data_IF_509733756201
#
_entry.id   IF_509733756201
#
_cell.length_a   1.000
_cell.length_b   1.000
_cell.length_c   1.000
_cell.angle_alpha   90.00
_cell.angle_beta   90.00
_cell.angle_gamma   90.00
#
_symmetry.space_group_name_H-M   'P 1'
#
loop_
_entity.id
_entity.type
_entity.pdbx_description
1 polymer ?
#
# COMPACT_ATOMS: atom_id res chain seq x y z
N UNK A 1 -14.26 -11.01 27.22
CA UNK A 1 -12.89 -10.79 26.47
C UNK A 1 -13.47 -10.20 24.99
N UNK A 2 -14.41 -10.08 24.60
CA UNK A 2 -14.64 -8.85 23.43
C UNK A 2 -14.37 -7.56 24.39
N UNK A 3 -14.77 -7.32 25.02
CA UNK A 3 -15.29 -5.90 26.02
C UNK A 3 -13.41 -5.98 25.97
N UNK A 4 -12.51 -6.64 26.42
CA UNK A 4 -10.73 -6.26 26.46
C UNK A 4 -10.65 -5.74 25.02
N UNK A 5 -10.52 -6.73 24.29
CA UNK A 5 -10.84 -6.39 22.31
C UNK A 5 -10.95 -4.76 21.88
N UNK A 6 -12.19 -4.43 22.38
CA UNK A 6 -12.51 -2.93 22.42
C UNK A 6 -11.85 -2.19 23.12
N UNK A 7 -12.00 -2.08 24.29
CA UNK A 7 -10.69 -1.17 25.03
C UNK A 7 -9.02 -1.29 24.43
N UNK A 8 -8.72 -2.42 24.14
CA UNK A 8 -7.32 -2.40 23.28
C UNK A 8 -7.52 -1.77 21.79
N UNK A 9 -8.43 -1.32 20.80
CA UNK A 9 -8.94 -0.80 19.88
C UNK A 9 -8.88 0.70 20.22
N UNK A 10 -10.09 1.15 21.19
CA UNK A 10 -9.59 2.35 21.46
C UNK A 10 -8.52 3.34 21.71
N UNK A 11 -8.00 2.05 22.83
CA UNK A 11 -6.46 2.52 23.27
C UNK A 11 -5.56 3.40 22.27
N UNK A 12 -5.20 2.45 21.37
CA UNK A 12 -4.63 2.14 20.32
C UNK A 12 -4.88 3.45 19.32
N UNK A 13 -5.68 3.53 19.42
CA UNK A 13 -6.88 4.92 18.57
C UNK A 13 -6.09 6.33 19.25
N UNK A 14 -6.12 6.17 20.37
CA UNK A 14 -6.05 7.53 21.30
C UNK A 14 -4.69 7.43 20.81
N UNK A 15 -4.02 6.84 20.83
CA UNK A 15 -2.41 7.08 20.79
C UNK A 15 -1.96 7.17 19.55
N UNK A 16 -2.66 7.29 18.70
CA UNK A 16 -2.17 7.54 17.03
C UNK A 16 -1.41 6.89 16.69
N UNK A 17 -0.86 5.34 17.20
CA UNK A 17 0.28 4.57 16.81
C UNK A 17 -0.25 3.75 16.07
N UNK A 18 -1.11 2.96 15.07
CA UNK A 18 -1.68 2.35 14.04
C UNK A 18 -2.48 3.06 13.28
N UNK A 19 -2.97 2.49 11.89
CA UNK A 19 -3.55 3.32 10.97
C UNK A 19 -4.88 2.33 11.21
N UNK A 20 -6.17 3.16 11.01
CA UNK A 20 -7.14 2.37 10.80
C UNK A 20 -7.39 1.11 10.35
N UNK A 21 -6.57 0.77 8.85
CA UNK A 21 -6.49 -0.43 8.15
C UNK A 21 -6.13 -1.73 9.02
N UNK A 22 -4.86 -0.86 9.70
CA UNK A 22 -3.62 -2.24 10.64
C UNK A 22 -4.80 -2.41 12.54
N UNK A 23 -5.47 -1.34 12.72
CA UNK A 23 -7.10 -1.38 13.73
C UNK A 23 -7.66 -2.47 13.19
N UNK A 24 -8.66 -2.22 12.55
CA UNK A 24 -9.32 -3.59 11.56
C UNK A 24 -8.97 -4.72 11.47
N UNK A 25 -7.81 -5.04 10.96
CA UNK A 25 -6.95 -6.14 10.69
C UNK A 25 -6.41 -6.83 12.34
N UNK A 26 -6.17 -5.76 12.91
CA UNK A 26 -5.96 -6.53 14.64
C UNK A 26 -7.08 -6.66 15.30
N UNK A 27 -8.19 -6.32 14.71
CA UNK A 27 -9.68 -6.19 15.57
C UNK A 27 -9.89 -7.91 15.03
N UNK A 28 -9.81 -8.46 13.89
CA UNK A 28 -10.49 -9.58 13.32
C UNK A 28 -9.52 -10.56 13.40
N UNK A 29 -8.23 -10.02 13.94
CA UNK A 29 -7.45 -11.27 14.07
C UNK A 29 -7.40 -11.57 15.85
N UNK A 30 -7.95 -11.04 16.74
CA UNK A 30 -8.25 -10.93 18.07
C UNK A 30 -9.83 -11.20 18.05
N UNK A 31 -10.75 -11.25 17.11
CA UNK A 31 -11.85 -12.01 17.47
C UNK A 31 -11.99 -13.33 16.91
N UNK A 32 -10.77 -14.02 15.96
CA UNK A 32 -10.98 -15.04 15.89
C UNK A 32 -10.14 -15.82 16.57
N UNK A 33 -8.90 -15.49 17.03
CA UNK A 33 -8.31 -15.81 18.78
C UNK A 33 -9.60 -16.33 19.54
N UNK A 34 -10.81 -15.30 19.84
CA UNK A 34 -11.31 -15.25 20.80
C UNK A 34 -12.39 -16.35 20.59
N UNK A 35 -13.00 -16.50 19.64
CA UNK A 35 -13.98 -17.81 18.86
C UNK A 35 -12.95 -18.88 19.12
N UNK A 36 -11.62 -19.09 19.13
CA UNK A 36 -11.46 -20.32 19.12
C UNK A 36 -10.75 -20.67 20.98
N UNK A 37 -10.50 -19.91 21.89
CA UNK A 37 -10.34 -19.81 23.00
C UNK A 37 -11.59 -20.32 23.67
N UNK A 38 -13.09 -19.61 23.27
CA UNK A 38 -14.02 -19.54 23.43
C UNK A 38 -14.47 -21.70 23.28
N UNK A 39 -14.25 -22.10 21.84
CA UNK A 39 -14.54 -23.39 21.34
C UNK A 39 -13.85 -24.08 22.24
N UNK A 40 -12.72 -23.71 22.77
CA UNK A 40 -11.73 -24.89 23.66
C UNK A 40 -12.35 -24.85 24.98
N UNK A 41 -13.14 -23.97 25.74
CA UNK A 41 -13.86 -23.68 26.76
C UNK A 41 -13.10 -22.88 27.36
N UNK A 42 -12.54 -21.88 27.17
CA UNK A 42 -11.63 -20.45 27.44
C UNK A 42 -12.16 -19.61 27.79
N UNK A 43 -12.54 -19.48 28.74
CA UNK A 43 -13.82 -18.47 29.02
C UNK A 43 -13.28 -16.19 29.59
N UNK A 44 -12.33 -16.71 29.96
CA UNK A 44 -11.38 -15.71 30.44
C UNK A 44 -9.78 -15.43 29.88
N UNK A 45 -9.57 -13.97 29.83
CA UNK A 45 -7.99 -13.74 29.66
C UNK A 45 -7.24 -14.57 30.66
N UNK A 46 -7.30 -14.23 31.60
CA UNK A 46 -6.25 -15.04 32.50
C UNK A 46 -6.04 -16.10 32.54
N UNK A 47 -6.94 -16.65 31.85
CA UNK A 47 -6.64 -18.55 31.70
C UNK A 47 -5.98 -18.71 30.50
N UNK A 48 -5.44 -17.50 29.71
CA UNK A 48 -5.33 -17.96 28.12
C UNK A 48 -3.46 -18.15 28.98
N UNK A 49 -3.15 -19.18 28.09
CA UNK A 49 -1.58 -20.22 28.20
C UNK A 49 -0.98 -19.98 26.53
N UNK A 50 1.07 -20.09 26.81
CA UNK A 50 0.91 -19.82 25.93
C UNK A 50 1.03 -21.04 24.85
N UNK A 51 0.83 -22.57 25.45
CA UNK A 51 0.04 -23.69 24.39
C UNK A 51 -1.13 -23.36 23.78
N UNK A 52 -2.04 -22.54 24.55
CA UNK A 52 -3.07 -22.12 23.86
C UNK A 52 -3.11 -21.53 22.67
N UNK A 53 -2.11 -20.52 23.03
CA UNK A 53 -1.82 -19.26 21.74
C UNK A 53 -0.85 -19.85 20.48
N UNK A 54 -0.24 -20.98 20.67
CA UNK A 54 0.40 -21.80 19.79
C UNK A 54 -0.21 -22.94 19.33
N UNK A 55 -1.39 -24.05 19.78
CA UNK A 55 -2.24 -24.43 19.58
C UNK A 55 -3.05 -23.46 18.20
N UNK A 56 -3.68 -22.20 18.68
CA UNK A 56 -4.44 -21.15 17.84
C UNK A 56 -3.60 -21.10 16.79
N UNK A 57 -2.25 -20.55 16.63
CA UNK A 57 -1.12 -20.40 15.59
C UNK A 57 -1.24 -21.69 14.22
N UNK A 58 -0.84 -22.92 15.06
CA UNK A 58 -1.07 -24.24 14.39
C UNK A 58 -2.36 -24.69 13.55
N UNK A 59 -3.87 -24.11 14.27
CA UNK A 59 -4.81 -24.12 13.63
C UNK A 59 -5.14 -22.99 12.66
N UNK A 60 -4.28 -21.97 12.71
CA UNK A 60 -4.65 -20.95 11.49
C UNK A 60 -3.45 -21.25 10.53
N UNK A 61 -2.69 -22.18 10.88
CA UNK A 61 -1.95 -22.49 9.58
C UNK A 61 -2.50 -23.56 8.63
N UNK A 62 -3.29 -24.62 9.44
CA UNK A 62 -3.49 -25.45 9.04
C UNK A 62 -4.77 -25.60 7.85
N UNK A 63 -5.78 -24.05 8.68
CA UNK A 63 -6.59 -23.64 7.72
C UNK A 63 -6.22 -22.76 6.71
N UNK A 64 -4.72 -23.00 6.26
CA UNK A 64 -3.82 -22.68 5.32
C UNK A 64 -3.88 -20.83 4.85
N UNK A 65 -3.52 -20.36 6.21
CA UNK A 65 -3.85 -18.98 5.93
C UNK A 65 -1.72 -18.97 5.53
N UNK A 66 -1.69 -17.82 5.05
CA UNK A 66 -0.47 -17.33 4.36
C UNK A 66 0.56 -16.90 5.42
N UNK A 67 1.67 -17.62 5.41
CA UNK A 67 2.58 -16.96 6.50
C UNK A 67 3.06 -15.69 6.76
N UNK A 68 2.93 -14.93 5.87
CA UNK A 68 2.54 -12.84 6.01
C UNK A 68 1.35 -12.70 6.75
N UNK A 69 0.17 -13.59 7.01
CA UNK A 69 -1.30 -13.43 7.91
C UNK A 69 -0.81 -13.66 9.13
N UNK A 70 0.10 -14.95 9.25
CA UNK A 70 0.31 -15.41 10.44
C UNK A 70 1.39 -14.85 11.15
N UNK A 71 2.14 -14.04 10.35
CA UNK A 71 3.12 -13.06 11.43
C UNK A 71 2.36 -11.77 11.48
N UNK A 72 1.22 -11.17 10.72
CA UNK A 72 0.69 -10.22 11.24
C UNK A 72 -0.53 -10.94 12.76
N UNK A 73 -0.94 -12.02 12.34
CA UNK A 73 -1.61 -12.83 13.58
C UNK A 73 -0.91 -12.75 14.68
N UNK A 74 0.52 -13.02 15.18
CA UNK A 74 0.95 -13.10 15.72
C UNK A 74 1.70 -11.69 17.11
N UNK A 75 1.93 -10.65 15.55
CA UNK A 75 1.87 -9.42 15.78
C UNK A 75 0.42 -8.80 16.71
N UNK A 76 -0.67 -9.11 16.25
CA UNK A 76 -1.78 -8.48 16.85
C UNK A 76 -1.98 -9.05 18.42
N UNK A 77 -1.53 -10.35 18.67
CA UNK A 77 -1.33 -10.94 19.38
C UNK A 77 -0.42 -10.41 20.79
N UNK A 78 0.18 -10.49 20.55
CA UNK A 78 1.80 -9.35 21.18
C UNK A 78 1.36 -8.28 21.63
N UNK A 79 0.70 -7.56 20.67
CA UNK A 79 0.61 -5.75 21.01
C UNK A 79 -0.71 -6.02 22.20
N UNK A 80 -1.72 -7.00 21.94
CA UNK A 80 -3.18 -7.23 23.06
C UNK A 80 -2.55 -7.58 24.34
N UNK A 81 -1.79 -8.68 24.30
CA UNK A 81 -1.82 -9.16 25.81
C UNK A 81 -0.43 -8.49 26.32
N UNK A 82 0.45 -7.56 25.50
CA UNK A 82 1.46 -6.77 26.20
C UNK A 82 0.32 -5.16 26.60
N UNK A 83 -0.73 -4.80 25.64
CA UNK A 83 -1.77 -4.06 26.27
C UNK A 83 -2.21 -4.05 28.14
N UNK A 84 -2.91 -5.40 27.91
CA UNK A 84 -3.65 -6.22 28.92
C UNK A 84 -2.63 -6.17 30.21
N UNK A 85 -1.28 -6.66 30.33
CA UNK A 85 -0.40 -6.66 31.03
C UNK A 85 -0.30 -5.55 31.47
N UNK A 86 0.34 -4.21 30.74
CA UNK A 86 0.72 -2.85 31.19
C UNK A 86 -0.59 -2.22 31.47
N UNK A 87 -1.78 -2.35 31.76
CA UNK A 87 -2.56 -2.14 32.56
C UNK A 87 -3.25 -3.22 33.36
N UNK A 88 -2.20 -3.76 33.97
CA UNK A 88 -2.88 -4.71 34.72
C UNK A 88 -3.50 -5.62 35.27
N UNK A 89 -4.45 -5.45 33.53
CA UNK A 89 -5.84 -6.53 34.02
C UNK A 89 -4.79 -8.50 33.86
N UNK A 90 -3.57 -8.75 33.22
CA UNK A 90 -3.05 -9.84 33.27
C UNK A 90 -1.40 -9.83 34.49
N UNK A 91 -1.25 -10.94 34.76
CA UNK A 91 -0.29 -10.58 35.69
C UNK A 91 1.20 -10.46 34.78
N UNK A 92 1.36 -11.83 33.61
CA UNK A 92 2.68 -12.31 33.25
C UNK A 92 1.82 -12.29 31.19
N UNK A 93 2.53 -11.78 30.70
CA UNK A 93 1.77 -11.89 28.90
C UNK A 93 2.14 -13.61 28.32
N UNK A 94 1.12 -14.14 28.01
CA UNK A 94 1.32 -15.29 27.81
C UNK A 94 2.10 -15.43 26.67
N UNK A 95 2.24 -14.39 25.28
CA UNK A 95 2.48 -14.36 24.14
C UNK A 95 3.82 -14.04 24.25
N UNK A 96 4.63 -13.53 25.59
CA UNK A 96 6.38 -13.30 25.24
C UNK A 96 7.15 -14.31 24.84
N UNK A 97 6.76 -15.48 25.01
CA UNK A 97 7.57 -16.64 24.00
C UNK A 97 7.43 -16.83 22.52
N UNK A 98 6.36 -16.48 22.21
CA UNK A 98 5.97 -16.71 20.89
C UNK A 98 7.08 -16.04 19.49
N UNK A 99 7.19 -17.02 18.71
CA UNK A 99 8.35 -16.44 17.33
C UNK A 99 7.35 -16.26 16.67
N UNK A 100 7.49 -15.37 15.51
CA UNK A 100 6.76 -15.35 14.23
C UNK A 100 7.84 -15.89 13.51
N UNK A 101 7.19 -17.09 12.24
CA UNK A 101 8.25 -17.14 11.43
C UNK A 101 8.84 -16.18 10.43
N UNK A 102 10.11 -16.28 10.14
CA UNK A 102 10.60 -15.58 9.58
C UNK A 102 9.98 -16.03 8.50
N UNK A 103 10.06 -14.57 7.50
CA UNK A 103 9.16 -14.76 5.95
C UNK A 103 10.09 -15.15 5.20
N UNK A 104 10.23 -15.89 4.25
CA UNK A 104 10.74 -15.93 3.10
C UNK A 104 11.04 -14.86 2.22
N UNK A 105 12.21 -14.48 1.75
CA UNK A 105 12.23 -13.61 0.98
C UNK A 105 11.30 -14.18 -0.24
N UNK A 106 9.96 -13.44 -0.44
CA UNK A 106 9.30 -13.86 -1.57
C UNK A 106 9.84 -12.92 -2.86
N UNK A 107 10.10 -13.96 -4.28
CA UNK A 107 10.78 -13.42 -5.04
C UNK A 107 9.92 -11.91 -5.44
N UNK A 108 10.10 -10.87 -5.92
CA UNK A 108 9.49 -10.36 -6.34
C UNK A 108 9.53 -9.91 -7.57
N UNK A 109 8.54 -10.26 -7.85
CA UNK A 109 7.86 -10.07 -9.45
C UNK A 109 8.00 -9.05 -10.03
N UNK A 110 8.61 -8.66 -11.27
CA UNK A 110 9.02 -7.51 -11.67
C UNK A 110 8.60 -7.95 -13.17
N UNK A 111 8.21 -6.81 -13.75
CA UNK A 111 7.78 -7.12 -15.16
C UNK A 111 8.98 -6.16 -16.37
N UNK A 112 9.13 -6.58 -17.05
CA UNK A 112 9.92 -5.97 -18.22
C UNK A 112 9.23 -4.37 -19.14
N UNK A 113 10.46 -3.76 -18.90
CA UNK A 113 9.50 -2.31 -19.90
C UNK A 113 8.85 -2.64 -21.23
N UNK A 114 8.77 -3.79 -22.22
CA UNK A 114 7.90 -4.06 -23.13
C UNK A 114 6.64 -4.46 -22.72
N UNK A 115 6.82 -5.18 -21.71
CA UNK A 115 5.51 -5.69 -20.54
C UNK A 115 4.55 -4.49 -20.14
N UNK A 116 5.27 -3.35 -19.40
CA UNK A 116 4.62 -2.59 -18.99
C UNK A 116 4.30 -1.38 -19.72
N UNK A 117 4.74 -1.27 -21.30
CA UNK A 117 4.51 -0.27 -22.25
C UNK A 117 3.21 -0.92 -23.37
N UNK A 118 2.79 -2.69 -23.15
CA UNK A 118 1.56 -3.00 -23.48
C UNK A 118 0.82 -3.05 -22.18
N UNK A 119 1.20 -2.73 -20.87
CA UNK A 119 0.25 -2.72 -20.36
C UNK A 119 -0.56 -1.12 -20.14
N UNK A 120 0.15 -0.53 -20.32
CA UNK A 120 0.11 0.99 -20.89
C UNK A 120 -0.33 1.28 -21.71
N UNK A 121 -0.55 0.89 -22.78
CA UNK A 121 -1.29 0.82 -24.22
C UNK A 121 -2.73 0.32 -24.08
N UNK A 122 -2.36 -0.47 -23.10
CA UNK A 122 -4.18 -1.31 -23.09
C UNK A 122 -5.44 -0.78 -23.17
N UNK A 123 -5.42 0.65 -22.36
CA UNK A 123 -6.96 1.38 -21.90
C UNK A 123 -6.96 1.89 -23.23
N UNK A 124 -8.57 2.23 -23.62
CA UNK A 124 -8.94 3.09 -25.09
C UNK A 124 -9.22 4.14 -24.84
N UNK A 125 -8.24 5.11 -25.12
CA UNK A 125 -8.28 6.76 -25.22
C UNK A 125 -9.39 7.41 -26.07
N UNK A 126 -10.01 6.77 -26.83
CA UNK A 126 -11.30 7.35 -27.09
C UNK A 126 -12.28 7.15 -25.78
N UNK A 127 -12.21 6.45 -24.85
CA UNK A 127 -13.01 6.50 -23.96
C UNK A 127 -12.37 7.37 -22.55
N UNK A 128 -13.48 8.14 -22.00
CA UNK A 128 -13.27 8.76 -20.67
C UNK A 128 -12.67 7.70 -19.84
N UNK A 129 -13.02 6.57 -19.69
CA UNK A 129 -12.55 5.43 -18.54
C UNK A 129 -11.19 5.09 -19.16
N UNK A 130 -10.98 5.09 -20.29
CA UNK A 130 -9.48 4.60 -20.97
C UNK A 130 -8.61 5.68 -20.52
N UNK A 131 -8.92 7.30 -20.66
CA UNK A 131 -8.05 8.19 -20.46
C UNK A 131 -7.53 8.43 -19.10
N UNK A 132 -8.81 8.16 -18.08
CA UNK A 132 -8.83 8.02 -16.68
C UNK A 132 -7.54 6.94 -16.44
N UNK A 133 -7.71 5.82 -16.57
CA UNK A 133 -6.96 4.35 -16.14
C UNK A 133 -5.76 4.44 -16.88
N UNK A 134 -5.82 5.20 -17.90
CA UNK A 134 -4.06 5.38 -18.37
C UNK A 134 -3.08 6.33 -18.02
N UNK A 135 -3.88 7.23 -17.74
CA UNK A 135 -3.42 8.45 -16.50
C UNK A 135 -3.08 8.02 -15.47
N UNK A 136 -3.55 7.61 -14.12
CA UNK A 136 -4.04 6.52 -13.31
C UNK A 136 -2.45 5.52 -13.31
N UNK A 137 -2.52 4.88 -14.27
CA UNK A 137 -1.28 3.62 -14.54
C UNK A 137 0.05 4.54 -15.17
N UNK A 138 0.02 5.19 -15.56
CA UNK A 138 1.58 6.29 -15.85
C UNK A 138 1.53 7.18 -14.72
N UNK A 139 0.70 7.53 -13.86
CA UNK A 139 1.24 7.79 -12.44
C UNK A 139 1.53 7.31 -11.42
N UNK A 140 1.51 5.79 -11.22
CA UNK A 140 1.72 5.04 -10.65
C UNK A 140 3.06 4.63 -10.81
N UNK A 141 3.30 4.41 -12.17
CA UNK A 141 4.81 4.13 -12.29
C UNK A 141 5.63 5.09 -12.64
N UNK A 142 5.13 6.50 -12.85
CA UNK A 142 6.45 7.36 -12.84
C UNK A 142 6.93 7.77 -11.48
N UNK A 143 6.03 7.75 -10.42
CA UNK A 143 6.43 8.02 -9.26
C UNK A 143 6.39 6.91 -7.98
N UNK A 144 5.80 5.84 -8.41
CA UNK A 144 6.06 4.42 -7.66
C UNK A 144 5.14 5.07 -6.05
N UNK A 145 4.37 5.84 -6.35
CA UNK A 145 3.43 6.60 -5.16
C UNK A 145 2.61 5.27 -4.91
N UNK A 146 2.28 5.07 -3.42
CA UNK A 146 0.77 4.05 -3.29
C UNK A 146 -0.19 3.77 -3.67
N UNK A 147 -0.93 2.70 -3.64
CA UNK A 147 -2.30 3.19 -4.87
C UNK A 147 -3.16 3.73 -4.01
N UNK A 148 -3.12 3.91 -2.25
CA UNK A 148 -4.32 4.75 -1.32
C UNK A 148 -3.90 5.76 -1.65
N UNK A 149 -2.76 6.78 -2.31
CA UNK A 149 -2.11 8.19 -2.43
C UNK A 149 -2.81 8.24 -3.73
N UNK A 150 -2.68 7.31 -4.66
CA UNK A 150 -3.32 7.78 -6.26
C UNK A 150 -4.54 8.14 -6.06
N UNK A 151 -5.09 7.01 -5.50
CA UNK A 151 -7.26 7.17 -5.54
C UNK A 151 -7.71 8.72 -4.92
N UNK A 152 -6.53 9.44 -3.97
CA UNK A 152 -7.01 10.04 -3.12
C UNK A 152 -6.17 11.89 -3.40
N UNK A 153 -5.66 11.94 -4.76
CA UNK A 153 -4.84 12.87 -5.79
C UNK A 153 -5.96 13.50 -5.84
N UNK A 154 -5.85 14.96 -5.79
CA UNK A 154 -6.49 16.46 -5.83
C UNK A 154 -6.18 17.11 -7.26
N UNK A 155 -6.95 17.91 -8.03
CA UNK A 155 -6.10 18.64 -8.82
C UNK A 155 -5.38 19.30 -8.60
N UNK A 156 -5.49 19.69 -7.25
CA UNK A 156 -4.53 20.93 -6.96
C UNK A 156 -2.76 20.96 -6.82
N UNK A 157 -3.06 19.12 -6.55
CA UNK A 157 -1.43 18.30 -6.06
C UNK A 157 -0.59 18.10 -7.77
N UNK A 158 -1.16 18.13 -8.88
CA UNK A 158 -0.88 18.23 -10.33
C UNK A 158 -0.65 19.39 -10.49
N UNK A 159 1.17 19.46 -11.20
CA UNK A 159 1.13 20.78 -11.91
C UNK A 159 2.40 20.37 -13.00
N UNK A 160 1.11 20.20 -13.62
CA UNK A 160 2.21 19.90 -15.74
C UNK A 160 2.99 20.56 -16.21
N UNK A 161 2.73 22.40 -15.94
CA UNK A 161 3.78 23.16 -15.83
C UNK A 161 5.27 23.08 -15.92
N UNK A 162 5.40 22.28 -14.65
CA UNK A 162 6.40 21.96 -13.58
C UNK A 162 6.88 20.37 -13.60
N UNK A 163 6.14 19.35 -14.47
CA UNK A 163 6.14 18.40 -14.31
C UNK A 163 6.12 17.62 -13.34
N UNK A 164 5.81 17.76 -12.09
CA UNK A 164 5.94 17.70 -10.81
C UNK A 164 4.31 17.17 -10.32
N UNK A 165 4.40 16.53 -9.28
CA UNK A 165 3.29 16.01 -8.62
C UNK A 165 3.14 16.24 -6.85
N UNK A 166 2.68 17.13 -6.25
CA UNK A 166 2.82 17.15 -4.64
C UNK A 166 2.40 16.12 -3.95
N UNK A 167 2.64 15.00 -2.80
CA UNK A 167 1.90 13.99 -2.35
C UNK A 167 2.11 14.63 -1.03
N UNK A 168 1.14 14.81 0.23
CA UNK A 168 1.15 14.33 1.35
C UNK A 168 1.14 13.12 2.23
N UNK A 169 2.63 13.33 2.69
CA UNK A 169 2.67 11.95 3.70
C UNK A 169 2.74 12.53 5.55
N UNK A 170 1.63 12.39 5.90
CA UNK A 170 1.65 12.69 7.26
C UNK A 170 2.10 14.24 6.90
N UNK A 171 2.95 14.95 8.03
CA UNK A 171 3.23 16.55 8.27
C UNK A 171 3.71 16.73 6.83
N UNK A 172 4.34 15.92 5.81
CA UNK A 172 5.77 16.54 4.93
C UNK A 172 5.10 16.15 3.60
N UNK A 173 5.00 17.65 3.13
CA UNK A 173 4.88 17.62 1.32
C UNK A 173 6.02 16.71 0.61
N UNK A 174 5.80 16.26 -0.31
CA UNK A 174 6.73 15.82 -1.46
C UNK A 174 6.72 15.64 -2.34
N UNK A 175 7.36 16.54 -3.30
CA UNK A 175 7.38 17.02 -4.87
C UNK A 175 7.95 15.59 -5.77
N UNK A 176 6.93 14.97 -6.58
CA UNK A 176 7.85 13.85 -7.13
C UNK A 176 7.59 14.18 -8.38
N UNK A 177 8.44 13.72 -9.39
CA UNK A 177 8.51 14.07 -10.63
C UNK A 177 7.41 13.40 -11.68
N UNK A 178 7.51 13.91 -12.83
CA UNK A 178 6.61 13.59 -13.64
C UNK A 178 7.57 13.20 -15.10
N UNK A 179 7.27 12.02 -15.89
CA UNK A 179 7.81 12.17 -16.96
C UNK A 179 6.82 12.60 -17.95
N UNK A 180 7.37 12.58 -18.94
CA UNK A 180 6.35 13.04 -20.07
C UNK A 180 5.32 12.17 -20.71
N UNK A 181 5.37 11.33 -20.49
CA UNK A 181 4.20 10.03 -20.61
C UNK A 181 3.22 10.20 -19.94
N UNK A 182 3.55 10.85 -18.25
CA UNK A 182 2.58 10.88 -17.42
C UNK A 182 1.81 12.12 -17.75
N UNK A 183 2.69 13.19 -17.78
CA UNK A 183 1.86 14.29 -18.27
C UNK A 183 0.82 14.28 -18.93
N UNK A 184 1.50 14.13 -20.27
CA UNK A 184 0.51 13.57 -21.69
C UNK A 184 -0.81 13.15 -21.29
N UNK A 185 -0.49 12.12 -20.72
CA UNK A 185 -2.01 11.07 -19.93
C UNK A 185 -2.91 11.77 -19.12
N UNK A 186 -1.98 12.17 -18.36
CA UNK A 186 -3.06 13.36 -17.10
C UNK A 186 -3.67 14.40 -17.72
N UNK A 187 -3.16 15.00 -18.85
CA UNK A 187 -3.29 16.15 -19.79
C UNK A 187 -4.79 15.90 -20.55
N UNK A 188 -4.81 14.79 -21.35
CA UNK A 188 -5.59 14.44 -22.09
C UNK A 188 -6.76 13.84 -21.00
N UNK A 189 -6.87 13.40 -20.36
CA UNK A 189 -8.04 12.84 -18.70
C UNK A 189 -8.10 14.07 -18.44
N UNK A 190 -7.93 15.47 -17.83
CA UNK A 190 -8.31 16.21 -17.17
C UNK A 190 -8.93 17.21 -18.48
N UNK A 191 -8.67 17.22 -19.82
CA UNK A 191 -9.43 17.96 -20.93
C UNK A 191 -10.58 17.71 -21.14
N UNK A 192 -10.20 16.02 -21.60
CA UNK A 192 -11.28 15.30 -22.38
C UNK A 192 -11.99 14.50 -21.13
N UNK A 193 -11.27 13.47 -20.64
CA UNK A 193 -11.99 12.41 -19.57
C UNK A 193 -12.66 13.12 -18.55
N UNK A 194 -12.26 13.75 -17.60
CA UNK A 194 -12.67 14.19 -16.44
C UNK A 194 -13.86 14.81 -16.34
N UNK A 195 -13.92 15.94 -17.35
CA UNK A 195 -15.89 16.27 -17.36
C UNK A 195 -16.62 15.06 -17.64
N UNK A 196 -16.38 14.43 -18.61
CA UNK A 196 -17.27 13.01 -18.84
C UNK A 196 -18.05 12.49 -17.60
N UNK A 197 -16.59 12.38 -16.57
CA UNK A 197 -17.28 11.31 -15.71
C UNK A 197 -17.51 11.91 -14.43
N UNK A 198 -17.24 13.49 -14.25
CA UNK A 198 -18.21 13.83 -13.37
C UNK A 198 -19.55 14.37 -12.99
N UNK A 199 -20.19 14.12 -12.42
CA UNK A 199 -21.64 14.54 -11.71
C UNK A 199 -21.65 15.64 -10.62
N UNK A 200 -23.39 15.87 -10.39
CA UNK A 200 -23.45 17.04 -9.74
C UNK A 200 -23.07 17.12 -8.51
N UNK A 201 -22.52 15.55 -8.21
CA UNK A 201 -22.51 15.42 -6.47
C UNK A 201 -21.04 15.10 -6.45
N UNK A 202 -20.67 15.23 -7.60
CA UNK A 202 -19.26 14.75 -7.60
C UNK A 202 -17.73 15.86 -6.57
N UNK A 203 -17.21 15.41 -6.11
CA UNK A 203 -15.71 16.31 -5.11
C UNK A 203 -15.36 17.26 -6.27
N UNK A 204 -15.27 18.38 -6.40
CA UNK A 204 -14.70 19.12 -7.57
C UNK A 204 -13.22 18.90 -7.47
N UNK A 205 -12.45 18.78 -6.44
CA UNK A 205 -11.28 18.48 -6.17
C UNK A 205 -10.64 17.50 -6.59
N UNK A 206 -11.79 16.13 -6.62
CA UNK A 206 -10.80 14.61 -6.61
C UNK A 206 -10.30 14.92 -7.81
N UNK A 207 -9.09 14.60 -8.41
CA UNK A 207 -8.60 13.85 -10.01
C UNK A 207 -9.21 13.26 -10.65
N UNK A 208 -9.78 11.44 -9.97
CA UNK A 208 -9.78 9.98 -10.22
C UNK A 208 -10.94 9.89 -10.05
N UNK A 209 -12.41 10.06 -10.93
CA UNK A 209 -13.25 9.97 -10.83
C UNK A 209 -13.82 8.39 -11.34
N UNK A 210 -14.91 7.66 -10.86
CA UNK A 210 -15.40 6.39 -11.27
C UNK A 210 -16.77 6.97 -12.01
N UNK A 211 -17.13 5.89 -12.43
CA UNK A 211 -18.20 6.05 -13.47
C UNK A 211 -19.28 6.88 -12.84
N UNK A 212 -19.43 6.91 -11.82
CA UNK A 212 -20.65 7.21 -10.45
C UNK A 212 -20.40 8.73 -10.65
N UNK A 213 -19.48 9.43 -11.24
CA UNK A 213 -18.71 10.68 -10.15
C UNK A 213 -17.91 10.62 -8.72
N UNK A 214 -17.76 9.43 -8.21
CA UNK A 214 -16.94 9.17 -7.01
C UNK A 214 -15.60 9.20 -6.95
N UNK A 215 -14.74 9.08 -5.61
CA UNK A 215 -13.73 8.62 -6.06
C UNK A 215 -13.30 7.10 -6.54
N UNK A 216 -12.44 6.76 -7.32
CA UNK A 216 -12.10 5.42 -7.45
C UNK A 216 -11.74 4.24 -6.55
N UNK A 217 -12.63 3.39 -6.35
CA UNK A 217 -11.69 2.60 -5.29
C UNK A 217 -10.94 1.58 -5.87
N UNK A 218 -10.02 1.25 -4.47
CA UNK A 218 -9.34 0.22 -4.40
C UNK A 218 -9.61 -1.10 -5.36
N UNK A 219 -10.58 -2.16 -5.23
CA UNK A 219 -11.06 -3.10 -5.71
C UNK A 219 -11.53 -2.76 -7.41
N UNK A 220 -11.99 -1.28 -7.86
CA UNK A 220 -12.35 -0.81 -8.65
C UNK A 220 -11.22 -0.85 -9.43
N UNK A 221 -9.98 -0.09 -9.24
CA UNK A 221 -8.85 -0.18 -9.52
C UNK A 221 -8.59 -1.80 -10.10
N UNK A 222 -7.86 -1.94 -9.14
CA UNK A 222 -7.43 -3.71 -9.47
C UNK A 222 -8.07 -4.46 -10.39
N UNK A 223 -9.53 -4.12 -10.44
CA UNK A 223 -10.51 -5.16 -11.40
C UNK A 223 -10.25 -4.60 -12.96
N UNK A 224 -10.20 -3.10 -13.52
CA UNK A 224 -9.53 -2.34 -14.39
C UNK A 224 -8.36 -3.08 -15.16
N UNK A 225 -7.19 -3.11 -13.72
CA UNK A 225 -5.84 -3.58 -13.76
C UNK A 225 -6.05 -5.21 -14.46
N UNK A 226 -6.58 -5.91 -13.93
CA UNK A 226 -6.81 -7.47 -14.00
C UNK A 226 -7.16 -7.34 -15.24
N UNK A 227 -8.42 -6.52 -15.98
CA UNK A 227 -9.03 -6.27 -17.29
C UNK A 227 -8.01 -6.06 -18.55
N UNK A 228 -6.60 -5.11 -17.64
CA UNK A 228 -6.09 -4.71 -19.08
C UNK A 228 -4.75 -5.57 -19.18
N UNK A 229 -4.69 -6.48 -18.28
CA UNK A 229 -3.57 -7.43 -18.03
C UNK A 229 -3.93 -8.68 -19.05
N UNK A 230 -5.17 -9.00 -18.72
CA UNK A 230 -6.17 -9.74 -19.81
C UNK A 230 -5.88 -9.56 -21.42
N UNK A 231 -6.47 -8.42 -21.45
CA UNK A 231 -6.55 -7.93 -23.09
C UNK A 231 -4.76 -7.70 -23.62
N UNK A 232 -3.81 -7.59 -22.94
CA UNK A 232 -2.67 -7.23 -23.28
C UNK A 232 -1.79 -8.83 -23.50
N UNK A 233 -2.28 -9.96 -23.26
CA UNK A 233 -1.87 -10.89 -22.50
C UNK A 233 -0.65 -10.86 -22.12
N UNK A 234 -0.84 -10.56 -19.98
CA UNK A 234 0.40 -10.50 -19.73
C UNK A 234 -0.21 -10.98 -18.49
N UNK A 235 1.08 -11.50 -17.55
CA UNK A 235 0.75 -11.87 -16.58
C UNK A 235 0.41 -11.48 -15.40
N UNK A 236 -0.80 -11.57 -14.40
CA UNK A 236 -1.42 -10.74 -12.73
C UNK A 236 -0.19 -9.88 -12.47
N UNK A 237 -0.98 -8.53 -13.04
CA UNK A 237 0.29 -7.11 -12.96
C UNK A 237 -1.04 -6.28 -11.52
N UNK A 238 -0.34 -6.30 -9.98
CA UNK A 238 -0.75 -5.59 -9.12
C UNK A 238 -0.10 -4.36 -9.17
N UNK A 239 -0.46 -2.99 -8.30
CA UNK A 239 -0.04 -2.18 -8.34
C UNK A 239 1.26 -1.69 -7.49
N UNK A 240 1.37 -3.07 -6.93
CA UNK A 240 2.81 -3.62 -6.09
C UNK A 240 3.61 -4.22 -6.89
N UNK A 241 3.29 -4.62 -8.27
CA UNK A 241 4.06 -5.35 -8.96
C UNK A 241 4.53 -3.71 -10.07
N UNK A 242 3.81 -2.91 -10.07
CA UNK A 242 4.03 -1.41 -10.77
C UNK A 242 5.05 -0.95 -10.19
N UNK A 243 4.89 -1.05 -9.12
CA UNK A 243 5.98 0.08 -7.81
C UNK A 243 7.23 -0.82 -8.06
N UNK A 244 7.28 -2.13 -7.46
CA UNK A 244 8.71 -2.84 -7.71
C UNK A 244 9.29 -2.71 -9.06
N UNK A 245 8.72 -3.33 -10.46
CA UNK A 245 9.20 -2.75 -11.50
C UNK A 245 10.07 -1.44 -11.62
N UNK A 246 8.93 -0.74 -11.41
CA UNK A 246 9.65 0.77 -11.12
C UNK A 246 11.00 0.78 -10.68
N UNK A 247 10.85 0.64 -9.55
CA UNK A 247 12.42 0.67 -8.40
C UNK A 247 13.48 -0.13 -9.05
N UNK A 248 12.85 -1.77 -9.76
CA UNK A 248 13.88 -2.30 -10.27
C UNK A 248 14.82 -1.73 -11.74
N UNK A 249 14.16 -1.37 -12.26
CA UNK A 249 14.09 -0.48 -13.69
C UNK A 249 15.00 0.74 -13.11
N UNK A 250 14.61 1.82 -11.74
CA UNK A 250 15.28 3.26 -11.77
C UNK A 250 17.03 2.13 -11.62
N UNK A 251 16.82 1.18 -10.68
CA UNK A 251 18.71 0.62 -10.14
C UNK A 251 19.47 0.25 -11.30
N UNK A 252 18.18 -0.16 -12.15
CA UNK A 252 19.27 -1.49 -13.46
C UNK A 252 19.60 0.13 -14.46
N UNK A 253 19.46 1.30 -14.04
CA UNK A 253 19.47 2.22 -15.22
C UNK A 253 20.29 3.07 -14.30
N UNK A 254 20.84 2.79 -13.74
CA UNK A 254 22.23 3.14 -12.24
C UNK A 254 21.63 4.32 -11.61
N UNK A 255 20.48 4.18 -10.89
CA UNK A 255 19.71 5.07 -10.40
C UNK A 255 20.34 4.84 -8.79
N UNK A 256 20.85 5.46 -8.13
CA UNK A 256 21.47 5.50 -6.49
C UNK A 256 20.52 5.13 -5.42
N UNK A 257 20.62 3.66 -4.53
CA UNK A 257 19.88 2.91 -3.38
C UNK A 257 18.85 4.43 -3.21
N UNK A 258 19.98 5.47 -2.42
CA UNK A 258 19.56 6.59 -1.54
C UNK A 258 18.56 7.41 -2.32
N UNK A 259 18.77 7.77 -3.79
CA UNK A 259 18.22 8.50 -4.57
C UNK A 259 16.33 7.67 -4.98
N UNK A 260 16.28 6.34 -5.21
CA UNK A 260 15.30 5.66 -5.15
C UNK A 260 14.30 5.73 -3.55
N UNK A 261 14.80 5.38 -2.87
CA UNK A 261 14.65 5.73 -1.25
C UNK A 261 14.33 6.98 -0.86
N UNK A 262 14.23 8.17 -0.94
CA UNK A 262 14.41 9.49 -0.97
C UNK A 262 13.21 9.93 -1.96
N UNK A 263 12.94 8.89 -3.25
CA UNK A 263 11.69 9.50 -4.30
C UNK A 263 10.55 8.74 -3.77
N UNK A 264 10.81 7.24 -3.07
CA UNK A 264 9.48 6.65 -2.44
C UNK A 264 9.45 7.08 -1.18
N UNK A 265 10.24 8.11 -0.39
CA UNK A 265 9.74 8.67 1.08
C UNK A 265 10.06 7.56 2.24
N UNK A 266 11.02 6.47 1.93
CA UNK A 266 10.59 5.26 2.92
C UNK A 266 11.74 6.22 4.34
N UNK A 267 11.67 5.92 5.25
CA UNK A 267 12.13 6.48 6.31
C UNK A 267 13.41 5.95 7.32
N UNK A 268 13.65 4.21 6.60
CA UNK A 268 14.29 3.70 7.01
C UNK A 268 15.82 3.68 5.77
N UNK A 269 16.77 4.76 6.53
CA UNK A 269 18.04 4.45 5.66
C UNK A 269 18.56 4.09 6.76
N UNK A 270 19.66 3.02 6.32
CA UNK A 270 21.13 2.64 6.89
C UNK A 270 22.04 4.16 7.05
N UNK A 271 23.00 3.51 7.74
CA UNK A 271 24.35 4.84 7.66
C UNK A 271 25.22 4.27 6.56
N UNK A 272 25.15 3.07 5.91
CA UNK A 272 25.69 2.82 4.52
C UNK A 272 24.82 4.06 3.39
N UNK A 273 23.90 4.26 3.33
CA UNK A 273 22.51 5.14 2.56
C UNK A 273 22.70 6.47 2.60
N UNK A 274 23.81 7.19 3.49
CA UNK A 274 23.86 8.06 4.21
C UNK A 274 24.90 8.71 3.05
N UNK A 275 25.98 8.02 2.86
CA UNK A 275 27.44 8.31 2.21
C UNK A 275 26.89 8.70 0.83
N UNK A 276 25.44 7.46 -0.10
CA UNK A 276 25.37 8.47 -1.40
C UNK A 276 24.72 9.45 -1.73
N UNK A 277 24.24 10.18 -0.45
CA UNK A 277 23.51 11.27 -0.62
C UNK A 277 24.17 12.78 -1.27
N UNK A 278 24.86 12.92 -1.86
CA UNK A 278 25.75 13.93 -1.78
C UNK A 278 26.08 14.01 -3.74
N UNK A 279 25.58 13.24 -4.31
CA UNK A 279 26.10 13.39 -5.83
C UNK A 279 25.15 13.26 -6.72
N UNK A 280 23.45 13.19 -6.56
CA UNK A 280 22.51 13.50 -7.50
C UNK A 280 21.52 13.99 -6.90
N UNK A 281 20.55 15.01 -7.45
CA UNK A 281 19.36 15.31 -6.96
C UNK A 281 18.13 14.27 -7.49
N UNK A 282 16.74 14.36 -6.94
CA UNK A 282 15.90 13.38 -7.36
C UNK A 282 15.64 13.60 -8.65
N UNK A 283 15.72 14.95 -9.12
CA UNK A 283 15.47 15.04 -10.57
C UNK A 283 16.55 14.74 -11.74
N UNK A 284 17.68 14.93 -11.59
CA UNK A 284 18.61 14.56 -12.32
C UNK A 284 18.90 13.31 -12.10
N UNK A 285 18.55 12.46 -11.23
CA UNK A 285 18.33 10.61 -10.90
C UNK A 285 17.21 10.23 -12.15
N UNK A 286 15.83 11.02 -11.92
CA UNK A 286 15.00 10.28 -12.37
C UNK A 286 15.02 10.86 -14.24
N UNK A 287 15.48 12.01 -14.02
CA UNK A 287 15.29 11.85 -15.87
C UNK A 287 16.61 11.14 -16.17
N UNK A 288 17.38 10.72 -15.33
CA UNK A 288 18.88 9.48 -16.39
C UNK A 288 18.38 8.40 -16.07
N UNK A 289 17.29 7.76 -14.93
CA UNK A 289 17.53 6.68 -15.14
C UNK A 289 16.17 5.99 -14.83
N UNK A 290 15.20 7.15 -14.98
CA UNK A 290 13.58 7.02 -15.11
C UNK A 290 13.21 6.10 -16.89
N UNK A 291 12.50 5.23 -17.03
CA UNK A 291 12.65 4.97 -18.28
C UNK A 291 11.69 5.16 -19.53
N UNK A 292 10.92 6.36 -18.76
CA UNK A 292 9.42 7.26 -18.64
C UNK A 292 9.71 8.55 -18.57
N UNK A 293 11.09 8.92 -18.09
CA UNK A 293 11.21 10.16 -17.71
C UNK A 293 11.12 11.15 -19.13
#
# INVERSE_FOLDING_TARGET
MESYIQAFCEYRKEKKQVSENTMLAYRSDLMRLLSYLRDNGIVSVEQVTETQLNSFILSAEREGLKASSIVRLISSIHSFFDFLTKKGMIKEDPSERIKAPKPEPAEQEIISVEELERLLEAPDLNTPKGMRDRAMLEVLYATGIHLNTLLRLNMSQVHLKYKVLTVCVGENNRVLPLGQPACDALELYVEHGRECLKKPQSDPELLFYNKAGEGMTRQGFFKRVTEYTQKASLPNITPRILRNSMIHHLMSNGASYAGVHQLLGTKRLTAAMNFERQTQTIPDMYKKAHPRA
#
